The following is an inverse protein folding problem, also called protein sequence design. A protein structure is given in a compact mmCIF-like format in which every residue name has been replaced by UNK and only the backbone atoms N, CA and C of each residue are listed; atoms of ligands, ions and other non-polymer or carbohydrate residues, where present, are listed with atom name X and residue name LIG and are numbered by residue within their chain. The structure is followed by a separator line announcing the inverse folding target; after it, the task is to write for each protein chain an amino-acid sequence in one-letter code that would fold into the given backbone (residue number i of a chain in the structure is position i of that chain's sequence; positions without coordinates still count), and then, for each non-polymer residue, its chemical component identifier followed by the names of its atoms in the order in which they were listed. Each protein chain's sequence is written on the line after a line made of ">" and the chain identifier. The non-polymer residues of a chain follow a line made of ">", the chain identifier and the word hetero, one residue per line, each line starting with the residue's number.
data_IF_764118223394
#
_entry.id   IF_764118223394
#
_cell.length_a   1.000
_cell.length_b   1.000
_cell.length_c   1.000
_cell.angle_alpha   90.00
_cell.angle_beta   90.00
_cell.angle_gamma   90.00
#
_symmetry.space_group_name_H-M   'P 1'
#
loop_
_entity.id
_entity.type
_entity.pdbx_description
1 polymer ?
#
# COMPACT_ATOMS: atom_id res chain seq x y z
N UNK A 1 6.62 -9.87 -14.56
CA UNK A 1 5.30 -9.34 -14.33
C UNK A 1 4.03 -10.24 -14.85
N UNK A 2 2.83 -9.96 -14.03
CA UNK A 2 1.79 -10.86 -14.88
C UNK A 2 0.33 -9.41 -15.21
N UNK A 3 0.68 -9.69 -16.64
CA UNK A 3 -0.49 -8.71 -16.78
C UNK A 3 -2.10 -9.23 -16.36
N UNK A 4 -3.00 -7.89 -16.06
CA UNK A 4 -2.42 -6.40 -16.45
C UNK A 4 -2.15 -5.87 -15.29
N UNK A 5 -1.08 -4.75 -15.76
CA UNK A 5 0.00 -4.03 -14.44
C UNK A 5 -0.86 -2.75 -13.87
N UNK A 6 -1.11 -2.61 -12.59
CA UNK A 6 -1.29 -1.48 -12.37
C UNK A 6 -0.32 -0.43 -11.82
N UNK A 7 -0.58 0.62 -11.88
CA UNK A 7 -0.01 1.36 -11.31
C UNK A 7 -0.22 2.53 -10.21
N UNK A 8 0.21 3.28 -9.10
CA UNK A 8 -0.53 3.67 -8.42
C UNK A 8 0.82 4.49 -7.35
N UNK A 9 0.39 5.53 -7.03
CA UNK A 9 1.46 6.74 -6.52
C UNK A 9 1.29 7.16 -5.84
N UNK A 10 1.79 8.42 -4.80
CA UNK A 10 1.11 9.45 -4.38
C UNK A 10 0.03 9.29 -3.26
N UNK A 11 -0.25 8.27 -2.87
CA UNK A 11 -1.36 7.39 -2.30
C UNK A 11 -1.29 8.90 -0.93
N UNK A 12 -0.28 8.78 -0.05
CA UNK A 12 -0.13 9.61 1.12
C UNK A 12 -1.04 8.93 2.68
N UNK A 13 -0.75 7.72 2.46
CA UNK A 13 -1.82 7.37 3.37
C UNK A 13 -1.24 7.83 4.94
N UNK A 14 -2.13 8.30 5.77
CA UNK A 14 -1.76 8.97 6.81
C UNK A 14 -1.94 7.69 8.09
N UNK A 15 -1.28 8.06 9.10
CA UNK A 15 -1.58 7.70 10.35
C UNK A 15 -2.56 8.11 11.43
N UNK A 16 -2.91 9.98 11.26
CA UNK A 16 -4.28 9.73 11.82
C UNK A 16 -5.54 9.53 10.50
N UNK A 17 -6.40 8.58 11.50
CA UNK A 17 -7.71 8.08 11.24
C UNK A 17 -8.87 9.24 11.09
N UNK A 18 -8.18 9.74 10.42
CA UNK A 18 -9.75 11.19 10.44
C UNK A 18 -10.69 10.42 9.66
N UNK A 19 -12.03 10.99 9.83
CA UNK A 19 -13.04 11.02 8.67
C UNK A 19 -12.45 11.05 7.43
N UNK A 20 -11.90 11.75 7.08
CA UNK A 20 -11.45 12.05 5.74
C UNK A 20 -10.41 11.13 5.12
N UNK A 21 -9.92 10.63 5.64
CA UNK A 21 -9.08 9.67 5.45
C UNK A 21 -9.61 8.34 5.53
N UNK A 22 -10.62 7.69 6.37
CA UNK A 22 -11.15 6.59 6.05
C UNK A 22 -11.62 6.71 4.34
N UNK A 23 -12.38 7.78 3.86
CA UNK A 23 -12.90 7.69 2.79
C UNK A 23 -11.96 7.69 2.14
N UNK A 24 -10.69 7.61 2.03
CA UNK A 24 -9.48 7.98 0.74
C UNK A 24 -9.33 6.67 1.19
N UNK A 25 -8.75 5.84 2.39
CA UNK A 25 -8.63 4.11 2.71
C UNK A 25 -9.87 3.45 1.67
N UNK A 26 -11.02 3.78 1.96
CA UNK A 26 -12.28 3.25 1.41
C UNK A 26 -12.21 3.06 -0.29
N UNK A 27 -11.87 4.05 -0.89
CA UNK A 27 -11.33 4.64 -2.27
C UNK A 27 -10.46 3.07 -3.05
N UNK A 28 -9.41 3.49 -2.33
CA UNK A 28 -8.13 2.60 -2.62
C UNK A 28 -8.64 1.36 -2.14
N UNK A 29 -8.53 0.92 -1.27
CA UNK A 29 -9.36 -0.48 -0.79
C UNK A 29 -10.69 -0.74 -2.11
N UNK A 30 -11.10 -0.34 -2.65
CA UNK A 30 -12.17 -0.45 -3.82
C UNK A 30 -11.44 -0.79 -4.60
N UNK A 31 -9.95 -0.19 -5.20
CA UNK A 31 -9.53 -0.17 -6.66
C UNK A 31 -8.67 -1.50 -5.93
N UNK A 32 -7.76 -1.99 -4.89
CA UNK A 32 -7.71 -2.96 -4.26
C UNK A 32 -7.82 -4.10 -5.01
N UNK A 33 -9.29 -4.09 -4.25
CA UNK A 33 -10.79 -5.51 -4.70
C UNK A 33 -10.81 -5.74 -6.14
N UNK A 34 -10.54 -4.31 -6.48
CA UNK A 34 -11.07 -4.55 -8.60
C UNK A 34 -9.83 -5.35 -9.13
N UNK A 35 -8.37 -5.11 -8.13
CA UNK A 35 -7.01 -5.44 -8.99
C UNK A 35 -6.92 -7.09 -8.93
N UNK A 36 -7.69 -7.33 -7.59
CA UNK A 36 -8.17 -8.81 -7.20
C UNK A 36 -8.84 -9.66 -7.75
N UNK A 37 -9.86 -9.10 -8.37
CA UNK A 37 -10.70 -9.88 -9.36
C UNK A 37 -10.19 -9.81 -10.51
N UNK A 38 -9.18 -9.04 -10.83
CA UNK A 38 -8.78 -9.16 -12.31
C UNK A 38 -7.61 -9.84 -12.61
N UNK A 39 -7.01 -10.15 -11.44
CA UNK A 39 -5.56 -10.82 -11.54
C UNK A 39 -4.36 -9.86 -12.05
N UNK A 40 -3.54 -9.68 -11.69
CA UNK A 40 -1.68 -9.37 -12.68
C UNK A 40 -1.18 -9.26 -11.65
N UNK A 41 -0.30 -7.55 -11.64
CA UNK A 41 0.45 -7.09 -11.00
C UNK A 41 0.35 -5.53 -10.86
N UNK A 42 0.44 -5.33 -9.55
CA UNK A 42 0.33 -4.24 -8.77
C UNK A 42 1.82 -3.40 -8.55
N UNK A 43 1.95 -2.09 -9.06
CA UNK A 43 3.78 -1.40 -8.70
C UNK A 43 3.06 -0.41 -8.02
N UNK A 44 3.49 -0.01 -6.23
CA UNK A 44 3.47 0.75 -6.13
C UNK A 44 4.70 1.54 -6.25
N UNK A 45 4.68 2.87 -6.68
CA UNK A 45 5.63 4.19 -7.21
C UNK A 45 5.62 5.04 -6.25
N UNK A 46 6.04 4.91 -5.16
CA UNK A 46 6.12 5.69 -4.13
C UNK A 46 5.24 6.16 -3.07
N UNK A 47 5.70 7.37 -2.19
CA UNK A 47 5.03 8.20 -1.44
C UNK A 47 3.49 7.40 -0.94
N UNK A 48 3.59 6.49 -0.85
CA UNK A 48 2.23 5.22 -0.18
C UNK A 48 1.81 5.64 0.88
N UNK A 49 3.22 5.79 1.70
CA UNK A 49 2.44 6.39 3.50
C UNK A 49 2.83 7.63 3.30
N UNK A 50 2.37 8.75 4.14
CA UNK A 50 2.10 10.32 4.32
C UNK A 50 3.72 10.08 4.96
N UNK A 51 4.42 9.02 5.69
CA UNK A 51 5.48 9.29 6.17
C UNK A 51 5.79 7.77 6.79
N UNK A 52 7.00 7.23 6.30
CA UNK A 52 7.15 5.70 7.07
C UNK A 52 8.85 5.74 7.42
N UNK A 53 8.91 5.41 8.30
CA UNK A 53 10.50 4.89 9.05
C UNK A 53 10.29 3.50 9.62
N UNK A 54 11.51 2.65 9.20
CA UNK A 54 11.36 1.61 10.14
C UNK A 54 11.82 1.44 11.14
N UNK A 55 11.62 1.18 12.34
CA UNK A 55 12.28 1.50 13.06
C UNK A 55 12.84 -0.57 13.84
N UNK A 56 12.54 -1.21 12.90
CA UNK A 56 12.86 -2.47 12.91
C UNK A 56 12.38 -3.13 14.31
N UNK A 57 11.78 -2.95 15.20
CA UNK A 57 10.77 -3.35 15.99
C UNK A 57 9.65 -3.13 16.26
N UNK A 58 8.99 -2.24 15.89
CA UNK A 58 7.69 -1.33 15.76
C UNK A 58 6.87 -1.32 14.10
N UNK A 59 6.12 -2.22 13.92
CA UNK A 59 5.20 -1.54 12.82
C UNK A 59 4.03 -0.65 13.58
N UNK A 60 3.89 0.28 12.61
CA UNK A 60 2.95 1.16 12.96
C UNK A 60 1.02 0.64 13.28
N UNK A 61 0.59 0.07 14.35
CA UNK A 61 -0.57 -0.43 14.06
C UNK A 61 -1.39 0.45 13.33
N UNK A 62 -1.73 1.89 13.38
CA UNK A 62 -2.34 2.87 12.23
C UNK A 62 -2.15 2.51 11.03
N UNK A 63 -1.18 1.88 10.25
CA UNK A 63 -1.30 0.91 9.00
C UNK A 63 -1.39 -0.15 8.81
N UNK A 64 -2.06 -0.66 9.59
CA UNK A 64 -2.48 -2.26 10.39
C UNK A 64 -3.37 -2.39 9.28
N UNK A 65 -4.52 -1.90 8.57
CA UNK A 65 -5.32 -1.87 7.76
C UNK A 65 -4.80 -2.01 6.50
N UNK A 66 -4.29 -1.32 6.02
CA UNK A 66 -3.00 -0.91 5.08
C UNK A 66 -2.47 -2.27 4.50
N UNK A 67 -1.54 -2.99 5.39
CA UNK A 67 -1.34 -4.31 5.23
C UNK A 67 -1.99 -5.31 5.34
N UNK A 68 -3.29 -5.33 5.96
CA UNK A 68 -3.94 -6.34 5.62
C UNK A 68 -4.53 -6.59 4.44
N UNK A 69 -4.77 -5.02 3.73
CA UNK A 69 -5.52 -5.13 2.77
C UNK A 69 -4.63 -5.58 1.09
N UNK A 70 -2.99 -4.91 1.59
CA UNK A 70 -2.22 -5.72 0.45
C UNK A 70 -1.60 -6.97 0.69
N UNK A 71 -1.97 -8.00 1.89
CA UNK A 71 -1.76 -9.20 1.92
C UNK A 71 -2.68 -9.91 1.66
N UNK A 72 -4.09 -9.39 1.45
CA UNK A 72 -5.34 -10.25 0.95
C UNK A 72 -4.77 -10.32 -0.77
N UNK A 73 -4.32 -9.08 -1.58
CA UNK A 73 -3.81 -8.93 -2.80
C UNK A 73 -2.67 -10.02 -3.14
N UNK A 74 -1.86 -10.07 -2.53
CA UNK A 74 -0.47 -10.72 -2.44
C UNK A 74 -1.04 -12.40 -2.11
N UNK A 75 -1.59 -12.81 -1.21
CA UNK A 75 -2.45 -14.26 -0.97
C UNK A 75 -3.60 -14.38 -2.49
N UNK A 76 -4.32 -13.45 -3.16
CA UNK A 76 -4.48 -13.55 -4.24
C UNK A 76 -4.01 -14.16 -4.89
N UNK A 77 -2.88 -13.93 -5.63
CA UNK A 77 -1.75 -13.83 -6.84
C UNK A 77 -1.32 -12.98 -7.07
N UNK A 78 -1.84 -11.89 -6.14
CA UNK A 78 -1.23 -10.37 -7.01
C UNK A 78 0.34 -10.24 -6.85
N UNK A 79 1.54 -10.01 -7.63
CA UNK A 79 2.82 -10.00 -7.63
C UNK A 79 2.57 -8.19 -7.21
N UNK A 80 3.40 -7.77 -5.96
CA UNK A 80 3.52 -5.98 -5.55
C UNK A 80 4.58 -6.02 -5.64
N UNK A 81 5.01 -4.96 -6.31
CA UNK A 81 6.11 -4.19 -6.41
C UNK A 81 6.24 -3.00 -5.81
N UNK A 82 7.15 -2.84 -4.94
CA UNK A 82 7.30 -1.33 -4.26
C UNK A 82 8.27 -0.53 -4.35
N UNK A 83 8.19 0.91 -5.19
CA UNK A 83 9.60 1.37 -4.97
C UNK A 83 9.29 2.52 -4.06
N UNK A 84 10.20 2.96 -3.28
CA UNK A 84 10.38 4.10 -2.47
C UNK A 84 10.13 5.20 -3.12
N UNK A 85 9.63 6.26 -2.22
CA UNK A 85 9.43 7.51 -2.64
C UNK A 85 10.12 8.71 -1.63
N UNK A 86 9.94 9.36 -1.53
CA UNK A 86 10.52 10.35 -0.60
C UNK A 86 10.17 10.93 0.95
N UNK A 87 8.60 10.18 0.68
CA UNK A 87 8.11 10.20 2.08
C UNK A 87 8.05 8.82 2.83
N UNK A 88 8.40 7.91 2.18
CA UNK A 88 8.78 6.52 2.43
C UNK A 88 10.32 5.92 2.46
N UNK A 89 11.08 6.80 2.04
CA UNK A 89 12.42 6.40 1.90
C UNK A 89 13.14 5.85 3.09
N UNK A 90 12.86 5.62 4.22
CA UNK A 90 13.61 5.30 5.33
C UNK A 90 12.62 3.34 6.15
N UNK A 91 12.75 3.27 4.68
CA UNK A 91 12.34 1.31 4.71
C UNK A 91 13.23 0.83 5.18
N UNK A 92 14.74 0.88 4.60
CA UNK A 92 15.66 -0.04 5.12
C UNK A 92 15.73 -1.58 4.81
N UNK A 93 14.68 -2.10 4.10
CA UNK A 93 14.78 -3.45 3.42
C UNK A 93 13.41 -3.83 3.73
N UNK A 94 12.63 -3.48 4.67
CA UNK A 94 11.13 -3.77 5.41
C UNK A 94 10.23 -4.32 4.41
N UNK A 95 9.92 -3.47 3.08
CA UNK A 95 8.81 -3.62 1.93
C UNK A 95 9.28 -4.33 0.94
#
# INVERSE_FOLDING_TARGET
>A
MKLPLYFISDVHFQMTNSKQEKLRRKKMYSLFKKIQNTGGTLIIGGDFFDFWYDYGYYIAPEYSDVFDELDKLNQSGINIHYVAGNHDYWDFGFF
#
